data_IF_849619434410
#
_entry.id   IF_849619434410
#
_cell.length_a   1.000
_cell.length_b   1.000
_cell.length_c   1.000
_cell.angle_alpha   90.00
_cell.angle_beta   90.00
_cell.angle_gamma   90.00
#
_symmetry.space_group_name_H-M   'P 1'
#
loop_
_entity.id
_entity.type
_entity.pdbx_description
1 polymer ?
#
# COMPACT_ATOMS: atom_id res chain seq x y z
N UNK A 1 9.10 4.88 35.29
CA UNK A 1 8.21 4.34 35.48
C UNK A 1 7.51 5.23 34.16
N UNK A 2 7.18 6.44 34.74
CA UNK A 2 6.65 7.51 33.56
C UNK A 2 6.95 7.27 32.48
N UNK A 3 8.54 7.54 31.85
CA UNK A 3 8.75 6.98 30.51
C UNK A 3 8.22 5.17 29.95
N UNK A 4 8.12 4.14 30.94
CA UNK A 4 7.82 3.00 30.37
C UNK A 4 6.61 3.20 30.07
N UNK A 5 5.33 3.39 30.66
CA UNK A 5 4.29 4.03 30.29
C UNK A 5 4.07 4.76 29.40
N UNK A 6 4.61 5.77 28.80
CA UNK A 6 4.46 6.44 27.53
C UNK A 6 4.78 5.47 26.36
N UNK A 7 5.79 4.48 26.37
CA UNK A 7 5.83 3.87 25.52
C UNK A 7 5.17 2.95 24.97
N UNK A 8 4.72 2.23 26.60
CA UNK A 8 3.90 1.32 26.48
C UNK A 8 2.22 1.65 25.67
N UNK A 9 2.02 3.09 26.11
CA UNK A 9 0.47 3.60 25.29
C UNK A 9 0.97 4.34 23.78
N UNK A 10 2.39 4.22 23.62
CA UNK A 10 2.49 4.91 22.08
C UNK A 10 2.56 2.94 21.36
N UNK A 11 3.09 2.54 22.16
CA UNK A 11 3.01 0.85 21.39
C UNK A 11 1.28 0.79 21.63
N UNK A 12 0.52 0.29 21.99
CA UNK A 12 -0.61 -0.07 21.68
C UNK A 12 -1.48 0.71 21.00
N UNK A 13 -1.34 2.50 20.91
CA UNK A 13 -1.73 2.85 19.41
C UNK A 13 -1.45 3.22 18.45
N UNK A 14 -0.20 2.74 18.21
CA UNK A 14 0.67 3.01 17.18
C UNK A 14 1.58 2.15 16.22
N UNK A 15 1.94 0.85 17.24
CA UNK A 15 2.07 -0.41 16.87
C UNK A 15 1.57 -0.90 15.53
N UNK A 16 2.30 -1.31 14.53
CA UNK A 16 1.93 -2.52 13.93
C UNK A 16 3.30 -3.58 13.32
N UNK A 17 2.68 -4.67 13.20
CA UNK A 17 3.56 -5.81 13.09
C UNK A 17 4.31 -5.59 11.46
N UNK A 18 5.43 -5.79 11.25
CA UNK A 18 6.28 -5.77 10.04
C UNK A 18 5.63 -6.54 9.39
N UNK A 19 5.17 -7.98 9.34
CA UNK A 19 4.30 -8.66 8.42
C UNK A 19 2.91 -7.87 8.06
N UNK A 20 2.36 -7.11 8.40
CA UNK A 20 1.32 -6.44 8.41
C UNK A 20 1.50 -5.22 7.79
N UNK A 21 3.30 -4.51 8.04
CA UNK A 21 3.48 -3.46 7.31
C UNK A 21 4.19 -3.95 5.88
N UNK A 22 4.29 -5.42 5.51
CA UNK A 22 4.98 -5.61 4.21
C UNK A 22 4.05 -5.51 3.25
N UNK A 23 2.94 -5.03 2.76
CA UNK A 23 2.11 -4.23 1.98
C UNK A 23 2.70 -3.18 1.52
N UNK A 24 2.19 -2.64 2.71
CA UNK A 24 2.69 -0.64 2.79
C UNK A 24 4.35 -0.58 2.70
N UNK A 25 5.14 -1.37 2.48
CA UNK A 25 6.36 -1.70 2.72
C UNK A 25 6.36 -1.61 1.06
N UNK A 26 5.94 -2.57 0.04
CA UNK A 26 5.78 -2.47 -1.21
C UNK A 26 5.18 -1.04 -1.97
N UNK A 27 4.20 -0.86 -1.75
CA UNK A 27 3.83 0.84 -2.04
C UNK A 27 4.66 1.56 -1.87
N UNK A 28 5.74 1.78 -0.62
CA UNK A 28 6.64 2.86 -0.82
C UNK A 28 7.84 2.02 -1.91
N UNK A 29 8.47 1.46 -1.46
CA UNK A 29 9.15 0.66 -2.86
C UNK A 29 9.10 0.59 -4.32
N UNK A 30 7.75 1.17 -4.63
CA UNK A 30 7.54 1.53 -6.14
C UNK A 30 7.44 2.95 -6.13
N UNK A 31 6.86 3.91 -4.83
CA UNK A 31 7.32 4.90 -5.03
C UNK A 31 8.60 5.12 -4.99
N UNK A 32 9.17 5.05 -4.29
CA UNK A 32 10.87 4.85 -4.36
C UNK A 32 11.50 4.69 -5.84
N UNK A 33 10.96 3.72 -6.51
CA UNK A 33 12.00 3.44 -7.58
C UNK A 33 11.79 4.27 -8.46
N UNK A 34 10.38 4.49 -8.51
CA UNK A 34 10.05 5.86 -9.77
C UNK A 34 10.62 7.05 -9.17
N UNK A 35 10.55 7.27 -8.00
CA UNK A 35 11.08 8.83 -7.74
C UNK A 35 12.83 8.56 -7.84
N UNK A 36 13.03 8.20 -7.52
CA UNK A 36 14.94 7.81 -7.92
C UNK A 36 14.99 7.56 -9.09
N UNK A 37 14.51 7.89 -10.03
CA UNK A 37 14.92 7.50 -11.08
C UNK A 37 14.84 9.03 -11.36
N UNK A 38 13.63 9.67 -11.44
CA UNK A 38 13.80 10.84 -11.46
C UNK A 38 14.44 11.78 -10.78
N UNK A 39 14.57 11.70 -9.49
CA UNK A 39 15.71 12.51 -9.02
C UNK A 39 17.43 12.05 -9.27
N UNK A 40 17.59 11.12 -9.80
CA UNK A 40 19.07 11.21 -10.98
C UNK A 40 18.68 12.27 -11.61
N UNK A 41 18.01 11.61 -12.17
CA UNK A 41 18.08 12.84 -13.96
C UNK A 41 18.24 14.13 -13.51
N UNK A 42 17.12 14.76 -12.19
CA UNK A 42 17.35 16.00 -11.71
C UNK A 42 18.78 16.50 -11.58
N UNK A 43 19.26 15.31 -10.96
CA UNK A 43 20.82 15.61 -9.98
C UNK A 43 21.81 15.30 -11.17
N UNK A 44 21.43 14.57 -12.05
CA UNK A 44 22.43 15.16 -13.38
C UNK A 44 22.48 16.60 -14.13
N UNK A 45 20.82 16.74 -14.33
CA UNK A 45 20.64 18.04 -14.93
C UNK A 45 21.16 19.62 -13.60
N UNK A 46 21.37 19.31 -12.48
CA UNK A 46 21.62 20.15 -11.89
C UNK A 46 23.46 20.19 -11.50
N UNK A 47 23.96 18.97 -11.97
CA UNK A 47 25.43 18.63 -12.08
C UNK A 47 25.84 19.86 -13.40
N UNK A 48 25.53 19.29 -14.61
CA UNK A 48 25.52 19.81 -15.35
C UNK A 48 25.34 21.13 -16.07
N UNK A 49 24.44 21.47 -15.57
CA UNK A 49 24.40 23.16 -15.54
C UNK A 49 24.79 23.97 -14.47
N UNK A 50 24.95 23.44 -13.13
CA UNK A 50 25.99 24.39 -12.28
C UNK A 50 28.03 24.39 -12.93
N UNK A 51 28.15 23.02 -13.52
CA UNK A 51 29.30 23.33 -14.36
C UNK A 51 29.49 23.76 -15.57
N UNK A 52 28.42 23.78 -16.01
CA UNK A 52 28.48 24.94 -17.49
C UNK A 52 28.00 26.66 -17.05
N UNK A 53 27.75 27.07 -15.80
CA UNK A 53 26.88 28.53 -15.82
C UNK A 53 28.23 28.90 -15.06
N UNK A 54 28.81 27.85 -14.01
CA UNK A 54 29.96 28.78 -13.12
C UNK A 54 31.33 28.16 -13.27
N UNK A 55 31.65 27.34 -14.62
CA UNK A 55 32.74 27.06 -15.20
C UNK A 55 34.43 27.76 -14.37
N UNK A 56 34.12 29.19 -14.76
CA UNK A 56 35.19 30.46 -14.03
C UNK A 56 35.09 29.90 -12.72
N UNK A 57 34.37 30.05 -11.81
CA UNK A 57 33.99 30.43 -10.57
C UNK A 57 33.93 28.37 -9.83
N UNK A 58 34.42 27.35 -10.39
CA UNK A 58 34.04 26.18 -10.21
C UNK A 58 34.76 25.96 -8.81
N UNK A 59 36.21 26.77 -7.87
CA UNK A 59 36.00 26.30 -6.65
C UNK A 59 35.13 27.07 -5.86
N UNK A 60 34.36 27.86 -5.72
CA UNK A 60 33.62 28.81 -5.02
C UNK A 60 32.30 27.68 -4.67
N UNK A 61 31.83 27.20 -5.89
CA UNK A 61 30.81 26.09 -6.02
C UNK A 61 30.65 24.56 -5.43
N UNK A 62 32.05 24.14 -5.31
CA UNK A 62 32.60 22.68 -5.02
C UNK A 62 31.64 21.73 -4.22
N UNK A 63 31.14 22.81 -3.09
CA UNK A 63 29.97 22.22 -1.77
C UNK A 63 29.11 21.41 -2.68
N UNK A 64 28.57 22.13 -3.57
CA UNK A 64 27.22 22.59 -4.45
C UNK A 64 27.41 21.04 -5.40
N UNK A 65 28.51 21.15 -6.34
CA UNK A 65 28.63 19.94 -6.90
C UNK A 65 28.77 18.78 -6.59
N UNK A 66 29.33 18.13 -5.16
CA UNK A 66 30.01 17.48 -3.91
C UNK A 66 28.24 17.19 -4.43
N UNK A 67 27.16 18.11 -3.50
CA UNK A 67 26.52 17.73 -2.77
C UNK A 67 25.63 16.88 -3.52
N UNK A 68 25.23 17.47 -5.35
CA UNK A 68 24.68 16.98 -6.26
C UNK A 68 25.26 15.69 -6.88
N UNK A 69 26.70 15.07 -6.48
CA UNK A 69 27.53 13.89 -6.85
C UNK A 69 26.81 13.44 -5.49
N UNK A 70 27.08 12.97 -4.15
CA UNK A 70 26.25 12.63 -2.92
C UNK A 70 25.21 11.86 -3.91
N UNK A 71 24.45 13.50 -4.22
CA UNK A 71 23.13 13.11 -4.42
C UNK A 71 22.51 12.05 -5.52
N UNK A 72 22.81 12.05 -6.56
CA UNK A 72 22.93 11.06 -8.12
C UNK A 72 23.83 9.62 -7.38
N UNK A 73 24.63 9.30 -6.61
CA UNK A 73 24.45 8.41 -5.98
C UNK A 73 24.13 7.68 -4.63
N UNK A 74 23.59 7.93 -4.65
CA UNK A 74 22.28 7.82 -3.34
C UNK A 74 21.13 7.17 -4.09
N UNK A 75 21.17 8.27 -4.61
CA UNK A 75 19.49 7.58 -6.11
C UNK A 75 20.09 6.28 -7.08
N UNK A 76 20.70 6.05 -7.44
CA UNK A 76 21.88 4.76 -7.33
C UNK A 76 21.56 3.88 -6.67
N UNK A 77 21.76 4.62 -5.87
CA UNK A 77 21.89 3.23 -4.27
C UNK A 77 20.13 2.76 -4.44
N UNK A 78 19.60 3.85 -3.99
CA UNK A 78 17.99 3.78 -3.69
C UNK A 78 17.57 2.69 -5.23
N UNK A 79 17.95 3.24 -6.12
CA UNK A 79 17.33 2.44 -7.55
C UNK A 79 17.55 1.13 -7.32
N UNK A 80 18.82 0.89 -7.17
CA UNK A 80 19.19 -0.80 -6.82
C UNK A 80 18.90 -1.62 -5.57
N UNK A 81 18.89 -0.95 -4.65
CA UNK A 81 18.24 -1.47 -3.44
C UNK A 81 16.58 -1.53 -3.41
N UNK A 82 15.70 -0.94 -4.34
CA UNK A 82 14.74 -1.34 -4.69
C UNK A 82 14.09 -2.67 -5.71
N UNK A 83 15.24 -3.04 -6.54
CA UNK A 83 15.18 -4.35 -7.19
C UNK A 83 14.74 -5.16 -6.30
N UNK A 84 13.73 -5.91 -6.27
CA UNK A 84 13.37 -7.21 -5.68
C UNK A 84 14.14 -8.32 -5.82
N UNK A 85 14.54 -9.18 -4.98
CA UNK A 85 15.14 -10.21 -5.04
C UNK A 85 13.80 -11.23 -4.88
N UNK A 86 13.51 -12.01 -5.93
CA UNK A 86 12.81 -13.36 -5.83
C UNK A 86 12.68 -14.20 -4.77
N UNK A 87 11.67 -14.72 -3.75
CA UNK A 87 12.18 -15.12 -2.32
C UNK A 87 12.63 -14.60 -1.28
N UNK A 88 12.19 -13.47 -0.79
CA UNK A 88 12.15 -12.66 0.22
C UNK A 88 11.15 -13.33 1.53
N UNK A 89 11.27 -13.45 2.65
CA UNK A 89 9.91 -13.83 3.66
C UNK A 89 9.70 -12.27 4.34
N UNK A 90 7.82 -12.49 4.20
CA UNK A 90 7.34 -11.07 4.06
C UNK A 90 7.84 -10.03 5.24
N UNK A 91 8.27 -10.98 6.50
CA UNK A 91 9.02 -10.12 7.28
C UNK A 91 9.62 -9.43 6.99
N UNK A 92 10.74 -10.13 6.63
CA UNK A 92 12.04 -9.27 5.87
C UNK A 92 11.55 -8.51 4.78
N UNK A 93 10.67 -8.13 3.92
CA UNK A 93 10.16 -7.04 2.77
C UNK A 93 10.31 -5.97 3.49
N UNK A 94 9.36 -5.75 4.58
CA UNK A 94 9.06 -4.22 4.76
C UNK A 94 10.46 -3.96 5.30
N UNK A 95 11.04 -4.22 6.56
CA UNK A 95 12.77 -3.62 6.63
C UNK A 95 13.57 -3.08 5.46
N UNK A 96 13.51 -4.15 4.55
CA UNK A 96 14.32 -4.04 2.79
C UNK A 96 13.61 -2.71 2.13
N UNK A 97 12.69 -2.76 2.22
CA UNK A 97 12.00 -1.58 1.25
C UNK A 97 11.70 -0.24 2.06
N UNK A 98 11.73 -0.54 3.75
CA UNK A 98 11.33 0.86 3.97
C UNK A 98 13.06 1.92 4.13
N UNK A 99 14.04 1.18 4.47
CA UNK A 99 15.90 1.23 4.63
C UNK A 99 15.83 2.85 3.28
N UNK A 100 15.69 2.03 1.87
CA UNK A 100 15.94 3.20 1.03
C UNK A 100 14.59 4.28 0.76
N UNK A 101 13.76 4.19 1.60
CA UNK A 101 12.54 5.30 1.27
C UNK A 101 13.06 5.80 2.50
N UNK A 102 14.05 5.59 3.34
CA UNK A 102 14.40 6.60 4.76
C UNK A 102 15.24 7.63 4.17
N UNK A 103 16.54 6.83 3.36
CA UNK A 103 17.49 7.11 2.87
C UNK A 103 17.48 8.43 2.09
N UNK A 104 16.45 8.24 1.20
CA UNK A 104 15.59 8.78 0.22
C UNK A 104 15.39 10.31 0.59
N UNK A 105 14.15 9.39 1.91
CA UNK A 105 13.58 11.01 2.46
C UNK A 105 14.63 12.01 3.10
N UNK A 106 15.93 11.37 3.63
CA UNK A 106 16.70 12.31 4.38
C UNK A 106 18.11 13.26 3.23
N UNK A 107 17.99 12.34 1.94
CA UNK A 107 18.57 12.88 0.60
C UNK A 107 17.82 14.51 0.45
N UNK A 108 16.18 14.52 0.71
CA UNK A 108 15.53 15.18 -0.15
C UNK A 108 15.61 16.56 0.97
N UNK A 109 15.41 15.90 1.96
CA UNK A 109 15.89 16.84 3.59
C UNK A 109 16.89 17.34 3.29
N UNK A 110 18.16 17.29 2.95
CA UNK A 110 19.42 17.57 2.20
C UNK A 110 19.05 19.07 1.81
N UNK A 111 18.55 18.58 0.52
CA UNK A 111 18.50 19.90 -0.28
C UNK A 111 17.92 21.24 0.38
N UNK A 112 16.95 21.13 1.22
CA UNK A 112 16.54 22.19 1.91
C UNK A 112 17.39 23.11 2.68
N UNK A 113 18.40 21.94 3.36
CA UNK A 113 19.34 22.40 4.59
C UNK A 113 20.04 22.99 3.42
N UNK A 114 20.70 22.25 2.08
CA UNK A 114 21.89 22.95 1.43
C UNK A 114 21.57 24.51 0.37
N UNK A 115 19.83 24.42 0.12
CA UNK A 115 19.70 25.59 -0.04
C UNK A 115 19.39 26.55 0.66
N UNK A 116 19.75 26.20 2.07
CA UNK A 116 19.71 27.25 3.45
C UNK A 116 20.82 28.02 3.53
N UNK A 117 22.06 27.16 3.58
CA UNK A 117 23.25 27.16 3.59
C UNK A 117 23.63 28.52 2.82
N UNK A 118 22.92 27.94 0.95
CA UNK A 118 23.82 29.78 0.00
C UNK A 118 22.92 30.71 0.63
N UNK A 119 21.96 30.67 1.29
CA UNK A 119 21.74 32.23 2.20
C UNK A 119 19.95 32.02 1.48
N UNK A 120 19.81 31.39 0.77
CA UNK A 120 18.39 31.61 0.31
C UNK A 120 16.95 30.49 1.33
N UNK A 121 17.38 31.48 2.57
CA UNK A 121 16.31 31.20 3.69
C UNK A 121 15.11 30.87 3.35
N UNK A 122 14.16 31.92 2.99
CA UNK A 122 12.70 31.48 2.63
C UNK A 122 12.62 30.14 1.56
N UNK A 123 13.47 29.96 0.41
CA UNK A 123 13.27 28.92 -0.41
C UNK A 123 13.56 27.53 0.79
N UNK A 124 14.60 27.33 1.28
CA UNK A 124 15.32 26.37 1.88
C UNK A 124 14.24 26.23 2.91
N UNK A 125 12.92 27.03 3.69
CA UNK A 125 12.31 26.40 3.97
C UNK A 125 11.16 26.22 3.89
N UNK A 126 10.50 26.45 2.66
CA UNK A 126 9.41 25.96 1.64
C UNK A 126 9.98 24.86 1.30
N UNK A 127 11.12 24.43 1.25
CA UNK A 127 11.76 23.44 0.53
C UNK A 127 11.12 22.18 1.06
N UNK A 128 11.48 22.05 2.77
CA UNK A 128 11.37 21.73 3.54
C UNK A 128 10.09 21.14 4.04
N UNK A 129 8.93 22.17 4.04
CA UNK A 129 7.81 22.19 4.46
C UNK A 129 7.03 20.88 3.10
N UNK A 130 7.23 21.78 1.87
CA UNK A 130 6.62 21.04 1.01
C UNK A 130 7.16 19.42 1.06
N UNK A 131 8.53 19.20 1.24
CA UNK A 131 9.27 17.85 1.05
C UNK A 131 8.23 16.95 2.33
N UNK A 132 8.12 18.02 3.47
CA UNK A 132 7.60 16.69 4.67
C UNK A 132 6.09 16.48 4.02
N UNK A 133 5.47 17.49 3.56
CA UNK A 133 3.72 17.07 3.41
C UNK A 133 3.78 15.99 1.99
N UNK A 134 4.88 16.14 1.25
CA UNK A 134 4.84 15.20 0.42
C UNK A 134 5.28 13.58 0.50
N UNK A 135 5.96 13.59 1.66
CA UNK A 135 6.27 12.45 2.47
C UNK A 135 5.55 11.83 3.23
N UNK A 136 4.64 12.43 4.09
CA UNK A 136 3.48 12.44 4.44
C UNK A 136 2.41 11.98 4.01
N UNK A 137 2.12 12.42 2.76
CA UNK A 137 0.61 12.04 1.82
C UNK A 137 1.10 10.94 1.87
N UNK A 138 2.41 10.55 0.70
CA UNK A 138 2.51 9.92 -0.20
C UNK A 138 3.13 8.26 0.85
N UNK A 139 3.86 7.99 1.52
CA UNK A 139 4.33 7.44 2.14
C UNK A 139 4.10 6.87 3.54
N UNK A 140 4.26 5.37 3.34
CA UNK A 140 4.25 4.82 5.04
C UNK A 140 5.32 4.56 6.14
N UNK A 141 5.23 5.50 7.18
CA UNK A 141 6.50 5.16 7.89
C UNK A 141 6.18 5.53 9.29
N UNK A 142 7.45 5.19 10.38
CA UNK A 142 7.53 5.47 11.80
C UNK A 142 7.50 6.93 11.97
N UNK A 143 6.17 7.43 12.74
CA UNK A 143 6.31 8.80 13.05
C UNK A 143 7.99 9.54 13.73
N UNK A 144 8.17 8.27 14.64
CA UNK A 144 9.45 8.84 15.51
C UNK A 144 10.77 9.16 14.26
N UNK A 145 10.95 8.14 13.40
CA UNK A 145 12.11 8.29 12.83
C UNK A 145 11.38 9.31 11.48
N UNK A 146 10.90 10.03 11.63
CA UNK A 146 10.32 11.04 10.55
C UNK A 146 10.50 12.30 11.84
N UNK A 147 9.90 12.23 13.12
CA UNK A 147 9.95 13.35 13.58
C UNK A 147 11.64 13.51 13.94
N UNK A 148 12.50 12.53 14.02
CA UNK A 148 13.96 12.66 14.03
C UNK A 148 14.79 13.67 12.81
N UNK A 149 13.76 13.09 11.91
CA UNK A 149 14.61 13.90 10.70
C UNK A 149 14.11 15.20 10.54
N UNK A 150 13.21 15.68 10.79
CA UNK A 150 12.53 17.08 11.00
C UNK A 150 13.11 17.65 11.94
N UNK A 151 13.73 17.05 12.59
CA UNK A 151 14.27 17.71 14.21
C UNK A 151 15.86 17.90 13.83
N UNK A 152 16.41 17.63 12.77
CA UNK A 152 17.98 17.61 12.58
C UNK A 152 17.91 18.01 11.53
N UNK A 153 16.82 18.89 10.89
CA UNK A 153 16.37 19.36 9.47
C UNK A 153 16.52 20.52 10.12
N UNK A 154 15.60 20.94 11.20
CA UNK A 154 15.19 22.38 11.47
C UNK A 154 16.25 22.61 12.36
N UNK A 155 17.02 22.05 13.12
CA UNK A 155 18.26 21.96 13.72
C UNK A 155 19.57 22.46 13.14
N UNK A 156 19.95 22.05 11.79
CA UNK A 156 20.70 22.30 10.82
C UNK A 156 20.81 23.87 10.49
N UNK A 157 19.04 24.27 10.26
CA UNK A 157 18.82 25.18 10.28
C UNK A 157 17.87 26.91 10.38
N UNK A 158 18.19 26.29 11.95
CA UNK A 158 17.51 27.04 13.40
C UNK A 158 18.64 28.22 12.87
N UNK A 159 20.59 28.21 13.07
CA UNK A 159 21.60 29.48 13.29
C UNK A 159 20.74 30.86 11.99
N UNK A 160 20.76 29.70 10.60
CA UNK A 160 20.35 31.20 9.88
C UNK A 160 18.81 31.05 9.98
N UNK A 161 17.99 30.69 10.52
CA UNK A 161 16.07 31.17 10.95
C UNK A 161 16.33 32.08 12.17
N UNK A 162 17.07 31.99 12.71
CA UNK A 162 17.27 32.87 13.74
C UNK A 162 17.35 34.05 13.29
N UNK A 163 18.87 34.31 12.42
CA UNK A 163 19.10 35.52 11.48
C UNK A 163 18.44 36.30 10.38
N UNK A 164 17.75 35.46 9.48
CA UNK A 164 16.52 36.08 8.88
C UNK A 164 15.35 36.29 9.16
N UNK A 165 14.96 35.73 9.87
CA UNK A 165 13.25 35.67 10.70
C UNK A 165 13.39 36.21 12.00
N UNK A 166 14.38 35.93 12.84
CA UNK A 166 14.39 36.26 14.67
C UNK A 166 13.82 35.09 15.23
N UNK A 167 12.99 35.15 16.12
CA UNK A 167 12.16 34.16 17.00
C UNK A 167 11.33 33.84 16.33
N UNK A 168 11.23 34.87 15.56
CA UNK A 168 8.89 33.72 14.92
C UNK A 168 10.26 32.84 13.89
N UNK A 169 11.04 33.13 13.03
CA UNK A 169 10.99 32.28 12.15
C UNK A 169 11.28 30.94 13.16
N UNK A 170 11.94 30.56 13.98
CA UNK A 170 12.48 29.54 14.95
C UNK A 170 10.92 29.07 15.29
N UNK A 171 10.16 29.94 15.89
CA UNK A 171 8.88 29.51 16.14
C UNK A 171 7.63 28.65 15.52
N UNK A 172 8.18 29.75 13.93
CA UNK A 172 7.02 28.67 12.73
C UNK A 172 7.92 27.43 12.75
N UNK A 173 8.76 27.39 12.66
CA UNK A 173 9.63 25.39 12.45
C UNK A 173 9.41 24.80 13.77
N UNK A 174 9.21 24.86 14.66
CA UNK A 174 8.78 24.25 15.69
C UNK A 174 7.37 23.99 15.54
N UNK A 175 6.66 25.03 15.46
CA UNK A 175 5.06 24.64 15.29
C UNK A 175 4.92 23.61 13.87
N UNK A 176 5.38 23.91 12.48
CA UNK A 176 5.51 23.06 11.50
C UNK A 176 5.81 21.50 12.26
N UNK A 177 7.09 21.40 12.90
CA UNK A 177 7.92 20.32 13.03
C UNK A 177 6.60 19.40 14.38
N UNK A 178 6.14 20.09 15.29
CA UNK A 178 4.91 19.75 15.91
C UNK A 178 4.00 19.14 15.30
N UNK A 179 3.03 20.26 13.90
CA UNK A 179 2.24 19.95 13.03
C UNK A 179 2.56 18.84 12.12
N UNK A 180 3.36 18.21 11.71
CA UNK A 180 3.79 17.30 11.02
C UNK A 180 3.86 16.01 11.71
N UNK A 181 4.44 16.39 12.60
CA UNK A 181 4.53 14.91 13.89
C UNK A 181 2.96 14.69 14.04
N UNK A 182 2.04 15.34 14.62
CA UNK A 182 0.49 15.35 15.29
C UNK A 182 0.03 14.45 13.81
N UNK A 183 -0.04 15.46 12.74
CA UNK A 183 -0.09 14.28 11.48
C UNK A 183 0.24 12.97 11.20
N UNK A 184 1.27 12.81 11.53
CA UNK A 184 2.15 12.07 10.94
C UNK A 184 0.92 10.64 12.33
N UNK A 185 1.70 11.18 13.48
CA UNK A 185 0.47 9.82 14.77
C UNK A 185 -0.54 9.67 13.73
N UNK A 186 -1.58 10.18 13.39
CA UNK A 186 -2.97 10.85 13.22
C UNK A 186 -2.92 9.54 11.74
N UNK A 187 -2.45 9.78 10.85
CA UNK A 187 -2.07 8.89 9.38
C UNK A 187 -1.87 7.71 9.85
N UNK A 188 -1.04 7.33 11.24
CA UNK A 188 -0.25 6.21 11.34
C UNK A 188 -1.76 5.40 12.61
N UNK A 189 -2.87 5.85 12.79
CA UNK A 189 -3.64 5.50 13.76
C UNK A 189 -4.55 5.04 12.17
N UNK A 190 -4.71 5.65 11.39
CA UNK A 190 -5.62 5.26 10.74
C UNK A 190 -5.18 4.03 10.15
N UNK A 191 -3.70 4.33 9.34
CA UNK A 191 -3.35 3.15 9.00
C UNK A 191 -3.52 1.61 9.68
N UNK A 192 -3.43 1.85 11.62
CA UNK A 192 -3.73 0.81 12.22
C UNK A 192 -4.99 0.20 12.06
N UNK A 193 -6.31 1.53 12.60
CA UNK A 193 -7.49 0.97 12.25
C UNK A 193 -7.54 0.28 11.23
N UNK A 194 -7.54 0.73 9.87
CA UNK A 194 -8.02 -0.21 8.73
C UNK A 194 -7.14 -1.66 8.77
N UNK A 195 -5.93 -1.69 8.79
CA UNK A 195 -5.60 -2.97 8.92
C UNK A 195 -6.12 -4.15 9.87
N UNK A 196 -6.65 -3.55 11.10
CA UNK A 196 -7.40 -4.34 11.87
C UNK A 196 -8.77 -4.52 12.03
N UNK A 197 -9.36 -3.73 11.37
CA UNK A 197 -10.71 -4.01 10.34
C UNK A 197 -10.56 -5.42 9.78
N UNK A 198 -9.29 -4.97 8.56
CA UNK A 198 -9.52 -6.05 7.57
C UNK A 198 -9.21 -7.35 8.33
N UNK A 199 -8.77 -7.14 9.06
CA UNK A 199 -8.31 -8.41 10.05
C UNK A 199 -9.38 -9.56 10.58
N UNK A 200 -9.96 -8.52 11.25
CA UNK A 200 -11.77 -8.68 12.06
C UNK A 200 -12.18 -9.38 11.14
N UNK A 201 -12.63 -8.33 10.00
CA UNK A 201 -13.61 -8.82 8.82
C UNK A 201 -12.90 -10.26 8.43
N UNK A 202 -11.59 -10.67 7.93
CA UNK A 202 -11.04 -11.71 7.62
C UNK A 202 -11.46 -12.79 8.70
N UNK A 203 -11.47 -12.88 9.46
CA UNK A 203 -11.74 -13.21 10.66
C UNK A 203 -13.35 -14.01 10.64
N UNK A 204 -14.29 -13.08 10.44
CA UNK A 204 -15.19 -13.08 10.24
C UNK A 204 -16.24 -13.58 8.97
N UNK A 205 -15.63 -13.07 7.86
CA UNK A 205 -15.80 -13.98 6.83
C UNK A 205 -15.49 -14.71 5.83
N UNK A 206 -16.49 -16.30 6.27
CA UNK A 206 -15.75 -17.43 5.52
C UNK A 206 -16.45 -17.85 4.21
N UNK A 207 -15.95 -18.16 3.55
CA UNK A 207 -16.53 -18.81 2.20
C UNK A 207 -16.07 -20.00 2.09
N UNK A 208 -17.45 -20.73 2.01
CA UNK A 208 -17.39 -22.12 1.80
C UNK A 208 -17.33 -22.36 0.28
N UNK A 209 -16.62 -23.52 -0.35
CA UNK A 209 -16.63 -23.40 -2.06
C UNK A 209 -16.79 -24.98 -2.07
N UNK A 210 -16.25 -26.00 -1.01
CA UNK A 210 -16.47 -27.45 -1.25
C UNK A 210 -17.71 -27.41 -0.88
N UNK A 211 -18.56 -28.39 -2.02
CA UNK A 211 -19.94 -28.60 -1.82
C UNK A 211 -20.66 -27.12 -2.61
N UNK A 212 -21.99 -26.48 -1.89
CA UNK A 212 -22.04 -25.55 -2.06
C UNK A 212 -21.78 -24.44 -1.44
N UNK A 213 -21.57 -23.46 -2.56
CA UNK A 213 -21.04 -22.34 -2.33
C UNK A 213 -21.98 -21.21 -1.06
N UNK A 214 -21.37 -21.23 -0.64
CA UNK A 214 -22.04 -20.20 0.78
C UNK A 214 -20.89 -19.64 1.50
N UNK A 215 -21.60 -18.35 1.60
CA UNK A 215 -20.69 -17.16 1.98
C UNK A 215 -21.11 -16.77 3.62
N UNK A 216 -20.37 -16.86 4.48
CA UNK A 216 -21.15 -16.70 6.00
C UNK A 216 -20.04 -15.68 6.55
N UNK A 217 -21.11 -14.87 7.29
CA UNK A 217 -20.64 -13.56 8.15
C UNK A 217 -20.92 -13.50 9.25
N UNK A 218 -19.96 -13.79 10.11
CA UNK A 218 -20.16 -14.32 11.77
C UNK A 218 -21.16 -14.86 11.87
N UNK A 219 -20.63 -16.03 11.76
CA UNK A 219 -21.53 -17.23 11.81
C UNK A 219 -23.10 -17.43 11.27
N UNK A 220 -23.32 -16.45 10.02
CA UNK A 220 -24.40 -16.91 9.45
C UNK A 220 -24.16 -16.87 7.86
N UNK A 221 -24.97 -17.65 7.37
CA UNK A 221 -25.36 -17.15 5.79
C UNK A 221 -25.81 -15.95 5.50
N UNK A 222 -24.95 -15.65 4.37
CA UNK A 222 -25.14 -13.98 3.89
C UNK A 222 -25.93 -15.01 2.97
N UNK A 223 -27.34 -14.34 2.65
CA UNK A 223 -28.31 -14.04 1.68
C UNK A 223 -28.40 -13.26 0.36
N UNK A 224 -28.05 -13.40 -0.54
CA UNK A 224 -28.74 -12.10 -1.54
C UNK A 224 -29.90 -11.96 -2.24
N UNK A 225 -30.79 -11.29 -2.86
CA UNK A 225 -31.69 -11.36 -3.09
C UNK A 225 -32.28 -12.08 -3.98
N UNK A 226 -30.96 -12.53 -5.20
CA UNK A 226 -30.51 -13.07 -6.13
C UNK A 226 -29.88 -14.07 -6.34
N UNK A 227 -30.55 -15.32 -6.62
CA UNK A 227 -29.85 -16.60 -6.90
C UNK A 227 -28.35 -16.53 -7.58
N UNK A 228 -28.29 -15.52 -9.02
CA UNK A 228 -27.40 -15.27 -9.65
C UNK A 228 -26.32 -14.21 -9.25
N UNK A 229 -26.61 -13.70 -7.52
CA UNK A 229 -25.66 -12.94 -7.00
C UNK A 229 -24.68 -13.74 -6.76
N UNK A 230 -24.93 -15.13 -6.12
CA UNK A 230 -24.32 -16.19 -5.36
C UNK A 230 -23.40 -16.61 -6.38
N UNK A 231 -23.60 -16.80 -7.54
CA UNK A 231 -23.46 -17.16 -8.71
C UNK A 231 -21.87 -16.65 -9.25
N UNK A 232 -22.19 -15.25 -9.48
CA UNK A 232 -21.24 -14.23 -9.88
C UNK A 232 -20.02 -14.14 -8.67
N UNK A 233 -20.36 -14.00 -8.00
CA UNK A 233 -19.40 -14.18 -6.66
C UNK A 233 -18.45 -15.46 -6.39
N UNK A 234 -19.24 -16.75 -6.31
CA UNK A 234 -18.61 -17.57 -6.42
C UNK A 234 -17.57 -17.97 -8.20
N UNK A 235 -18.15 -17.36 -8.96
CA UNK A 235 -17.24 -17.17 -10.48
C UNK A 235 -16.01 -16.15 -9.87
N UNK A 236 -16.14 -15.23 -9.20
CA UNK A 236 -15.25 -14.25 -8.79
C UNK A 236 -14.04 -14.87 -8.05
N UNK A 237 -14.67 -15.80 -6.78
CA UNK A 237 -14.18 -16.23 -6.13
C UNK A 237 -12.91 -17.46 -6.61
N UNK A 238 -13.40 -18.16 -7.20
CA UNK A 238 -12.76 -18.90 -8.50
C UNK A 238 -11.44 -18.65 -9.32
N UNK A 239 -11.53 -17.18 -9.48
CA UNK A 239 -10.70 -16.68 -9.99
C UNK A 239 -9.79 -15.84 -9.21
N UNK A 240 -10.13 -15.93 -8.25
CA UNK A 240 -8.67 -15.82 -6.85
C UNK A 240 -8.30 -14.51 -6.94
N UNK A 241 -8.84 -13.24 -7.23
CA UNK A 241 -8.37 -11.63 -7.13
C UNK A 241 -8.13 -11.15 -8.37
N UNK A 242 -7.70 -12.19 -9.87
CA UNK A 242 -7.93 -11.66 -10.96
C UNK A 242 -9.10 -11.11 -11.51
N UNK A 243 -8.51 -10.25 -11.97
CA UNK A 243 -9.80 -8.95 -12.87
C UNK A 243 -10.66 -9.63 -14.03
N UNK A 244 -12.11 -9.91 -13.96
CA UNK A 244 -12.95 -10.36 -14.74
C UNK A 244 -13.80 -8.98 -15.44
N UNK A 245 -14.27 -9.17 -16.73
CA UNK A 245 -14.11 -8.40 -17.89
C UNK A 245 -16.15 -8.60 -17.83
N UNK A 246 -16.62 -7.70 -17.92
CA UNK A 246 -17.94 -7.75 -18.20
C UNK A 246 -18.44 -9.17 -19.37
N UNK A 247 -17.93 -9.11 -20.25
CA UNK A 247 -18.28 -10.16 -21.28
C UNK A 247 -18.09 -11.67 -20.22
N UNK A 248 -16.82 -11.75 -19.98
CA UNK A 248 -16.59 -12.95 -19.13
C UNK A 248 -17.96 -13.53 -18.39
N UNK A 249 -18.27 -12.78 -17.12
CA UNK A 249 -18.95 -12.80 -16.40
C UNK A 249 -20.40 -12.55 -17.25
N UNK A 250 -20.50 -12.15 -18.29
CA UNK A 250 -21.99 -13.03 -19.27
C UNK A 250 -21.95 -13.93 -19.89
N UNK A 251 -21.11 -14.55 -20.42
CA UNK A 251 -20.45 -15.49 -20.55
C UNK A 251 -20.43 -16.86 -19.86
N UNK A 252 -20.77 -16.64 -18.60
CA UNK A 252 -20.34 -17.24 -17.58
C UNK A 252 -21.84 -17.83 -16.81
N UNK A 253 -22.57 -16.11 -16.44
CA UNK A 253 -23.97 -16.21 -16.16
C UNK A 253 -25.16 -16.48 -17.15
N UNK A 254 -24.90 -16.68 -18.23
CA UNK A 254 -26.23 -16.38 -19.00
C UNK A 254 -25.68 -17.64 -20.79
N UNK A 255 -24.35 -18.08 -20.71
CA UNK A 255 -23.92 -19.06 -21.39
C UNK A 255 -23.31 -17.92 -22.81
N UNK A 256 -23.08 -18.96 -23.48
CA UNK A 256 -21.77 -18.26 -25.32
C UNK A 256 -22.49 -17.02 -26.09
N UNK A 257 -23.72 -17.09 -25.80
CA UNK A 257 -24.59 -16.06 -26.27
C UNK A 257 -24.91 -14.77 -25.77
N UNK A 258 -24.98 -14.64 -24.91
CA UNK A 258 -24.98 -13.79 -23.94
C UNK A 258 -24.49 -12.62 -24.46
N UNK A 259 -25.26 -11.41 -25.06
CA UNK A 259 -24.49 -10.00 -25.04
C UNK A 259 -25.00 -8.78 -24.15
N UNK A 260 -24.01 -7.95 -23.76
CA UNK A 260 -24.38 -7.00 -23.21
C UNK A 260 -25.07 -5.79 -23.49
N UNK A 261 -25.96 -5.94 -25.00
CA UNK A 261 -27.00 -5.19 -24.51
C UNK A 261 -28.87 -6.05 -24.42
N UNK A 262 -28.44 -6.94 -24.52
CA UNK A 262 -29.68 -8.15 -23.40
C UNK A 262 -29.53 -8.24 -22.12
N UNK A 263 -28.16 -8.43 -21.37
CA UNK A 263 -28.20 -9.03 -20.25
C UNK A 263 -27.42 -7.91 -19.05
N UNK A 264 -27.20 -6.48 -19.90
CA UNK A 264 -26.10 -6.14 -19.49
C UNK A 264 -26.58 -4.98 -17.98
N UNK A 265 -28.32 -5.10 -18.07
CA UNK A 265 -29.38 -4.38 -16.76
C UNK A 265 -28.76 -5.39 -15.91
N UNK A 266 -29.23 -6.80 -16.58
CA UNK A 266 -29.30 -7.79 -15.54
C UNK A 266 -27.99 -7.75 -14.61
N UNK A 267 -27.51 -7.76 -15.11
CA UNK A 267 -25.52 -7.82 -14.57
C UNK A 267 -25.19 -6.54 -13.28
N UNK A 268 -25.99 -5.47 -13.85
CA UNK A 268 -26.22 -4.15 -13.06
C UNK A 268 -26.46 -4.24 -11.98
N UNK A 269 -28.01 -5.20 -12.31
CA UNK A 269 -28.44 -5.61 -11.10
C UNK A 269 -28.53 -6.46 -9.80
N UNK A 270 -27.94 -7.43 -10.30
CA UNK A 270 -26.50 -8.19 -9.84
C UNK A 270 -25.54 -7.82 -8.74
N UNK A 271 -24.59 -6.89 -9.97
CA UNK A 271 -23.82 -5.96 -8.69
C UNK A 271 -24.27 -4.81 -7.81
N UNK A 272 -25.39 -4.48 -7.86
CA UNK A 272 -26.14 -3.63 -6.98
C UNK A 272 -26.49 -4.47 -5.77
N UNK A 273 -27.11 -5.27 -6.38
CA UNK A 273 -27.51 -6.38 -5.37
C UNK A 273 -26.75 -7.01 -3.82
N UNK A 274 -25.07 -7.32 -4.68
CA UNK A 274 -23.66 -7.42 -4.06
C UNK A 274 -23.49 -6.36 -3.04
N UNK A 275 -23.70 -4.61 -3.82
CA UNK A 275 -23.24 -4.25 -3.07
C UNK A 275 -23.80 -3.65 -1.97
N UNK A 276 -25.43 -3.37 -2.38
CA UNK A 276 -26.21 -3.07 -1.17
C UNK A 276 -26.72 -4.57 0.43
N UNK A 277 -25.68 -5.91 -0.01
CA UNK A 277 -26.23 -6.92 0.84
C UNK A 277 -24.91 -6.46 1.71
N UNK A 278 -23.62 -6.25 1.13
CA UNK A 278 -22.19 -6.35 1.89
C UNK A 278 -22.09 -5.28 2.25
N UNK A 279 -23.23 -3.86 1.70
CA UNK A 279 -22.93 -2.91 2.79
C UNK A 279 -23.77 -2.72 3.78
N UNK A 280 -24.64 -3.73 3.83
CA UNK A 280 -25.98 -3.71 5.20
C UNK A 280 -25.04 -4.49 6.14
N UNK A 281 -24.47 -5.04 5.67
CA UNK A 281 -23.11 -5.91 6.90
C UNK A 281 -22.13 -5.21 7.11
N UNK A 282 -21.76 -4.18 6.55
CA UNK A 282 -20.57 -3.73 6.71
C UNK A 282 -19.24 -4.14 6.28
N UNK A 283 -19.66 -5.07 5.46
CA UNK A 283 -18.42 -5.76 4.09
C UNK A 283 -17.41 -4.72 3.76
N UNK A 284 -16.78 -4.71 3.82
CA UNK A 284 -16.21 -3.77 3.04
C UNK A 284 -14.43 -3.82 2.39
N UNK A 285 -13.85 -3.70 1.24
CA UNK A 285 -13.00 -4.24 0.06
C UNK A 285 -12.88 -5.58 -0.18
N UNK A 286 -14.30 -6.54 0.17
CA UNK A 286 -14.09 -7.88 -0.70
C UNK A 286 -14.61 -7.65 -2.22
N UNK A 287 -15.41 -7.15 -2.40
CA UNK A 287 -15.99 -7.25 -3.74
C UNK A 287 -15.61 -5.78 -4.37
N UNK A 288 -15.13 -5.61 -5.11
CA UNK A 288 -14.21 -4.71 -5.95
C UNK A 288 -14.84 -4.59 -7.39
N UNK A 289 -16.06 -3.30 -7.47
CA UNK A 289 -16.54 -3.38 -9.04
C UNK A 289 -15.78 -1.61 -9.91
N UNK A 290 -14.72 -2.00 -11.09
CA UNK A 290 -14.62 -1.12 -11.25
C UNK A 290 -15.26 -1.14 -12.95
N UNK A 291 -15.04 0.17 -13.91
CA UNK A 291 -15.38 -0.07 -15.00
C UNK A 291 -15.11 -1.09 -16.00
N UNK A 292 -15.63 -1.89 -16.50
CA UNK A 292 -16.00 -3.29 -16.55
C UNK A 292 -14.74 -4.07 -16.66
N UNK A 293 -14.62 -4.57 -14.74
CA UNK A 293 -13.50 -5.17 -14.16
C UNK A 293 -14.13 -5.39 -13.13
N UNK A 294 -14.39 -6.20 -12.69
CA UNK A 294 -14.60 -6.61 -11.40
C UNK A 294 -14.05 -8.24 -10.43
N UNK A 295 -13.54 -8.06 -9.33
CA UNK A 295 -12.57 -8.98 -9.12
C UNK A 295 -13.20 -8.95 -7.47
N UNK A 296 -12.56 -10.06 -6.74
CA UNK A 296 -13.16 -9.74 -5.25
C UNK A 296 -11.30 -9.71 -4.42
N UNK A 297 -11.21 -9.09 -3.38
CA UNK A 297 -10.07 -9.13 -2.76
C UNK A 297 -9.65 -10.77 -1.92
N UNK A 298 -9.01 -11.34 -2.35
CA UNK A 298 -8.79 -12.85 -1.69
C UNK A 298 -8.21 -12.74 -0.11
N UNK A 299 -7.58 -11.35 0.31
CA UNK A 299 -6.97 -11.44 1.64
C UNK A 299 -7.82 -10.89 2.42
N UNK A 300 -8.97 -10.46 2.39
CA UNK A 300 -9.97 -10.13 3.69
C UNK A 300 -11.19 -11.40 3.74
N UNK A 301 -10.90 -12.33 3.23
CA UNK A 301 -11.39 -13.88 2.88
C UNK A 301 -11.00 -14.87 4.36
N UNK A 302 -11.54 -15.77 4.48
CA UNK A 302 -11.02 -17.53 4.49
C UNK A 302 -11.92 -17.89 3.58
N UNK A 303 -11.28 -18.78 3.14
CA UNK A 303 -11.73 -19.41 1.93
C UNK A 303 -10.97 -20.71 1.63
N UNK A 304 -12.04 -21.92 1.95
CA UNK A 304 -11.70 -23.76 2.23
C UNK A 304 -10.95 -24.01 0.17
N UNK A 305 -11.07 -23.57 -0.50
CA UNK A 305 -10.58 -23.22 -1.58
C UNK A 305 -9.26 -22.93 -1.69
N UNK A 306 -8.44 -22.05 -1.08
CA UNK A 306 -7.56 -21.24 -1.44
C UNK A 306 -6.53 -21.99 -0.10
N UNK A 307 -7.60 -22.36 1.27
CA UNK A 307 -6.54 -22.96 1.94
C UNK A 307 -6.15 -24.32 1.30
N UNK A 308 -6.77 -24.86 0.29
CA UNK A 308 -6.57 -25.99 -0.80
C UNK A 308 -5.50 -25.77 -1.28
N UNK A 309 -5.70 -24.81 -2.39
CA UNK A 309 -4.49 -24.45 -2.97
C UNK A 309 -3.20 -24.00 -2.53
N UNK A 310 -3.28 -23.64 -1.11
CA UNK A 310 -1.81 -23.15 -0.57
C UNK A 310 -1.55 -24.74 0.18
N UNK A 311 -1.60 -25.50 0.12
CA UNK A 311 -1.70 -27.29 0.50
C UNK A 311 -1.86 -27.42 1.99
N UNK A 312 -2.75 -26.78 2.46
CA UNK A 312 -3.03 -27.14 4.44
C UNK A 312 -3.76 -28.05 4.20
N UNK A 313 -3.29 -29.09 5.01
CA UNK A 313 -3.53 -30.47 5.20
C UNK A 313 -4.85 -30.89 5.72
N UNK A 314 -5.48 -30.34 6.54
CA UNK A 314 -7.04 -30.09 6.85
C UNK A 314 -7.71 -30.11 6.09
N UNK A 315 -7.95 -28.63 5.21
CA UNK A 315 -8.10 -27.81 3.54
C UNK A 315 -8.18 -29.05 2.62
N UNK A 316 -7.35 -29.71 2.25
CA UNK A 316 -7.39 -30.99 1.20
C UNK A 316 -7.81 -32.46 1.78
N UNK A 317 -8.14 -32.92 3.19
CA UNK A 317 -8.56 -33.63 3.62
C UNK A 317 -10.34 -33.17 3.80
N UNK A 318 -10.55 -32.27 3.91
CA UNK A 318 -11.84 -31.66 4.02
C UNK A 318 -12.41 -31.73 2.29
N UNK A 319 -11.94 -32.00 1.22
CA UNK A 319 -12.42 -31.70 -0.13
C UNK A 319 -12.90 -33.03 0.14
N UNK A 320 -14.15 -33.44 -0.59
CA UNK A 320 -14.81 -34.64 -1.09
C UNK A 320 -15.04 -34.85 -2.64
N UNK A 321 -14.47 -33.87 -3.18
CA UNK A 321 -14.55 -34.38 -4.78
C UNK A 321 -16.10 -33.17 -5.39
N UNK A 322 -16.39 -32.75 -4.13
CA UNK A 322 -17.49 -31.50 -4.84
C UNK A 322 -16.89 -29.93 -5.01
N UNK A 323 -17.16 -29.24 -5.64
CA UNK A 323 -16.71 -27.84 -5.50
C UNK A 323 -17.53 -26.75 -6.29
N UNK A 324 -18.22 -26.15 -5.69
CA UNK A 324 -19.35 -25.39 -6.35
C UNK A 324 -20.61 -25.66 -6.77
N UNK A 325 -21.27 -26.96 -6.44
CA UNK A 325 -21.93 -28.45 -7.00
C UNK A 325 -22.93 -27.31 -7.47
N UNK A 326 -23.46 -26.76 -7.51
CA UNK A 326 -24.53 -25.77 -7.59
C UNK A 326 -25.02 -25.27 -9.28
N UNK A 327 -23.22 -24.12 -9.70
CA UNK A 327 -22.80 -24.01 -10.75
C UNK A 327 -22.48 -24.49 -11.51
N UNK A 328 -22.30 -25.04 -12.99
CA UNK A 328 -22.41 -25.48 -14.46
C UNK A 328 -20.97 -25.59 -14.52
N UNK A 329 -20.20 -24.07 -14.44
CA UNK A 329 -18.83 -24.14 -14.95
C UNK A 329 -17.96 -24.40 -13.91
N UNK A 330 -18.21 -25.12 -12.68
CA UNK A 330 -17.58 -25.38 -11.33
C UNK A 330 -17.05 -26.94 -11.32
N UNK A 331 -17.80 -27.58 -12.33
CA UNK A 331 -17.88 -29.27 -12.58
C UNK A 331 -16.59 -29.61 -13.32
N UNK A 332 -15.97 -28.79 -14.29
CA UNK A 332 -14.56 -28.70 -15.14
C UNK A 332 -13.19 -28.46 -13.58
N UNK A 333 -14.11 -27.74 -12.79
CA UNK A 333 -12.68 -26.88 -11.97
C UNK A 333 -12.52 -28.23 -10.92
N UNK A 334 -13.91 -29.00 -10.53
CA UNK A 334 -13.62 -30.04 -9.41
C UNK A 334 -12.96 -31.12 -9.88
N UNK A 335 -12.86 -31.55 -11.04
CA UNK A 335 -12.36 -32.79 -11.68
C UNK A 335 -10.59 -32.55 -11.35
N UNK A 336 -10.16 -31.19 -11.91
CA UNK A 336 -8.92 -30.63 -11.78
C UNK A 336 -8.67 -30.57 -10.29
N UNK A 337 -9.60 -30.23 -9.26
CA UNK A 337 -9.46 -30.23 -7.99
C UNK A 337 -9.02 -31.71 -7.21
N UNK A 338 -9.41 -32.60 -7.57
CA UNK A 338 -9.44 -34.13 -7.38
C UNK A 338 -8.39 -34.93 -7.98
N UNK A 339 -7.82 -34.30 -8.94
CA UNK A 339 -6.08 -35.12 -10.19
C UNK A 339 -5.66 -34.01 -8.88
N UNK A 340 -5.38 -33.02 -7.88
CA UNK A 340 -4.66 -32.25 -7.52
C UNK A 340 -4.44 -33.08 -5.95
N UNK A 341 -5.43 -33.26 -5.23
CA UNK A 341 -5.85 -33.55 -4.09
C UNK A 341 -5.47 -35.11 -3.82
N UNK A 342 -5.16 -36.04 -5.02
CA UNK A 342 -4.98 -37.44 -5.09
C UNK A 342 -3.08 -37.32 -5.37
N UNK A 343 -2.65 -36.66 -6.18
CA UNK A 343 -0.92 -36.01 -5.76
C UNK A 343 -0.16 -35.88 -5.00
N UNK A 344 -0.99 -35.36 -3.42
CA UNK A 344 -0.45 -35.12 -2.24
C UNK A 344 -0.84 -35.68 -1.08
#
# INVERSE_FOLDING_TARGET
MIFKNVIEKYKSRYFISNIDLADMGESNRIIVHIASIILFCFSLFFLSLYTILFYKELPKHSHSLIYYAVYAILCIYTFFATKQKKDIDRAKVYIRSAVPLYVMMYVIFGQAVYTFLDGLYFNGFITACITAIIVLAVCSFSPILFLLGLTITIGCMAPGLYTAFGVSGLANSVIMAVLMFWLALYKRRIEKNHIQFLKKQKQSLEVKTFGNFTLIYENKVVKFSRSKSDELLGYLIYKKGSSVKTKELLTVLYGDHADSARYGSSLRNLIVDIKHTLGDLEIQNFFIAEYNNFRINPEVIKCDYYDFLAGDSPAIKSFAGEFMSQFSWAEETAAFLEQKALKK
#
